data_IF_612643436125
#
_entry.id   IF_612643436125
#
_cell.length_a   1.000
_cell.length_b   1.000
_cell.length_c   1.000
_cell.angle_alpha   90.00
_cell.angle_beta   90.00
_cell.angle_gamma   90.00
#
_symmetry.space_group_name_H-M   'P 1'
#
loop_
_entity.id
_entity.type
_entity.pdbx_description
1 polymer ?
#
# COMPACT_ATOMS: atom_id res chain seq x y z
N UNK A 1 16.30 -21.55 -46.30
CA UNK A 1 17.30 -21.23 -44.53
C UNK A 1 16.98 -19.78 -44.28
N UNK A 2 17.04 -18.64 -45.25
CA UNK A 2 16.90 -17.21 -44.67
C UNK A 2 15.53 -17.21 -43.95
N UNK A 3 14.66 -17.77 -44.84
CA UNK A 3 13.12 -17.27 -44.29
C UNK A 3 12.68 -17.73 -42.99
N UNK A 4 13.51 -18.81 -42.95
CA UNK A 4 12.99 -19.93 -41.43
C UNK A 4 13.42 -19.43 -40.29
N UNK A 5 15.14 -18.80 -40.59
CA UNK A 5 15.58 -18.29 -39.39
C UNK A 5 15.11 -16.85 -39.16
N UNK A 6 14.57 -16.18 -39.96
CA UNK A 6 13.39 -14.77 -39.93
C UNK A 6 12.29 -15.06 -39.57
N UNK A 7 11.48 -16.15 -39.71
CA UNK A 7 10.14 -16.35 -39.14
C UNK A 7 10.82 -17.12 -37.67
N UNK A 8 11.23 -18.18 -37.54
CA UNK A 8 12.11 -18.45 -35.85
C UNK A 8 12.78 -16.86 -34.78
N UNK A 9 12.88 -16.08 -35.64
CA UNK A 9 13.21 -14.81 -34.86
C UNK A 9 12.38 -13.85 -34.49
N UNK A 10 11.32 -13.83 -35.56
CA UNK A 10 9.83 -13.36 -35.01
C UNK A 10 9.26 -13.72 -34.18
N UNK A 11 9.14 -15.15 -33.98
CA UNK A 11 8.60 -16.14 -32.78
C UNK A 11 9.20 -16.05 -31.59
N UNK A 12 10.54 -15.80 -31.66
CA UNK A 12 11.23 -15.65 -29.93
C UNK A 12 10.92 -14.12 -29.94
N UNK A 13 10.66 -12.88 -30.55
CA UNK A 13 10.47 -11.47 -30.02
C UNK A 13 9.01 -11.76 -29.87
N UNK A 14 8.00 -12.69 -30.62
CA UNK A 14 6.42 -12.56 -30.28
C UNK A 14 6.75 -13.26 -28.89
N UNK A 15 7.15 -13.78 -28.26
CA UNK A 15 7.16 -14.87 -27.16
C UNK A 15 7.73 -14.06 -26.06
N UNK A 16 8.88 -13.08 -25.98
CA UNK A 16 9.17 -12.17 -25.14
C UNK A 16 8.06 -11.13 -24.29
N UNK A 17 7.24 -10.37 -25.28
CA UNK A 17 6.16 -9.35 -25.48
C UNK A 17 5.05 -9.96 -24.32
N UNK A 18 4.69 -10.89 -23.51
CA UNK A 18 3.41 -11.38 -22.95
C UNK A 18 4.20 -11.69 -21.75
N UNK A 19 5.14 -11.05 -21.16
CA UNK A 19 5.84 -10.84 -19.51
C UNK A 19 5.47 -9.87 -19.53
N UNK A 20 4.74 -8.55 -19.53
CA UNK A 20 4.46 -7.72 -18.51
C UNK A 20 4.01 -8.66 -17.28
N UNK A 21 4.75 -7.88 -15.83
CA UNK A 21 4.37 -8.15 -15.08
C UNK A 21 3.05 -7.69 -14.64
N UNK A 22 2.04 -8.30 -14.42
CA UNK A 22 0.85 -7.74 -14.25
C UNK A 22 0.90 -7.46 -12.48
N UNK A 23 1.19 -5.91 -12.22
CA UNK A 23 1.62 -5.64 -11.01
C UNK A 23 0.26 -5.45 -10.31
N UNK A 24 -0.41 -6.42 -9.82
CA UNK A 24 -1.60 -6.83 -9.29
C UNK A 24 -1.73 -5.93 -8.12
N UNK A 25 -3.11 -5.21 -7.68
CA UNK A 25 -3.25 -4.80 -6.83
C UNK A 25 -3.14 -5.27 -5.34
N UNK A 26 -2.57 -5.26 -4.90
CA UNK A 26 -1.94 -5.12 -2.86
C UNK A 26 -3.52 -5.37 -2.64
N UNK A 27 -3.29 -6.85 -1.82
CA UNK A 27 -4.88 -6.88 -1.38
C UNK A 27 -4.53 -6.23 0.57
N UNK A 28 -5.38 -5.51 1.22
CA UNK A 28 -5.87 -5.61 2.55
C UNK A 28 -6.89 -6.83 2.95
N UNK A 29 -6.71 -7.39 4.20
CA UNK A 29 -7.46 -8.20 5.09
C UNK A 29 -7.24 -7.93 6.12
N UNK A 30 -8.64 -8.09 6.94
CA UNK A 30 -8.98 -7.95 8.02
C UNK A 30 -7.93 -9.39 8.99
N UNK A 31 -8.15 -9.69 10.28
CA UNK A 31 -7.74 -10.21 10.82
C UNK A 31 -8.27 -11.86 10.95
N UNK A 32 -9.70 -11.89 10.39
CA UNK A 32 -10.32 -13.12 9.89
C UNK A 32 -9.76 -13.21 8.43
N UNK A 33 -8.65 -12.51 7.15
CA UNK A 33 -8.51 -13.15 6.27
C UNK A 33 -9.79 -12.80 5.33
N UNK A 34 -10.29 -12.00 5.52
CA UNK A 34 -11.59 -11.39 5.10
C UNK A 34 -10.92 -10.03 4.04
N UNK A 35 -11.26 -9.85 2.95
CA UNK A 35 -10.57 -8.22 1.86
C UNK A 35 -11.56 -7.56 2.38
N UNK A 36 -10.58 -6.09 2.57
CA UNK A 36 -11.43 -4.84 3.67
C UNK A 36 -11.04 -4.32 2.69
N UNK A 37 -9.45 -4.05 1.51
CA UNK A 37 -9.33 -2.96 0.85
C UNK A 37 -8.82 -3.27 -0.19
N UNK A 38 -8.29 -2.49 -1.43
CA UNK A 38 -7.23 -3.11 -2.30
C UNK A 38 -5.99 -1.99 -2.39
N UNK A 39 -4.96 -1.52 -2.17
CA UNK A 39 -3.82 -0.30 -2.42
C UNK A 39 -2.87 -1.28 -3.76
N UNK A 40 -3.13 -0.10 -4.84
CA UNK A 40 -2.58 -0.29 -6.53
C UNK A 40 -1.08 -0.26 -6.44
N UNK A 41 -0.03 -0.36 -6.76
CA UNK A 41 1.00 -0.26 -6.72
C UNK A 41 1.31 1.45 -7.34
N UNK A 42 0.40 1.85 -7.86
CA UNK A 42 0.16 3.62 -8.15
C UNK A 42 -0.25 4.46 -7.16
N UNK A 43 -0.56 3.99 -5.93
CA UNK A 43 -1.10 4.40 -4.83
C UNK A 43 -2.69 4.90 -4.57
N UNK A 44 -3.64 4.13 -6.33
CA UNK A 44 -5.04 4.41 -5.88
C UNK A 44 -4.97 3.25 -4.51
N UNK A 45 -6.36 3.32 -3.55
CA UNK A 45 -6.65 2.65 -2.76
C UNK A 45 -8.02 2.70 -3.23
N UNK A 46 -8.84 1.05 -3.29
CA UNK A 46 -10.00 0.77 -3.38
C UNK A 46 -10.81 0.12 -1.80
N UNK A 47 -12.07 0.80 -1.62
CA UNK A 47 -12.66 -0.45 -0.51
C UNK A 47 -12.81 -1.94 -0.89
N UNK A 48 -13.41 -2.76 -0.22
CA UNK A 48 -14.09 -4.18 -0.33
C UNK A 48 -14.47 -4.73 -1.94
N UNK A 49 -15.55 -3.47 -2.39
CA UNK A 49 -16.36 -3.48 -3.36
C UNK A 49 -15.50 -2.44 -4.43
N UNK A 50 -14.43 -2.78 -4.51
CA UNK A 50 -13.84 -2.01 -5.47
C UNK A 50 -13.65 -0.75 -5.70
N UNK A 51 -14.21 0.60 -4.95
CA UNK A 51 -14.65 1.72 -5.43
C UNK A 51 -13.95 2.25 -4.71
N UNK A 52 -13.14 3.33 -5.76
CA UNK A 52 -12.18 4.09 -5.63
C UNK A 52 -12.69 4.89 -4.08
N UNK A 53 -11.61 5.27 -2.88
CA UNK A 53 -12.14 5.60 -1.74
C UNK A 53 -10.89 7.06 -1.19
N UNK A 54 -9.86 6.67 -2.41
CA UNK A 54 -8.49 7.20 -2.05
C UNK A 54 -7.22 7.25 -2.74
N UNK A 55 -6.22 7.90 -2.57
CA UNK A 55 -4.97 7.77 -3.34
C UNK A 55 -3.83 8.46 -2.44
N UNK A 56 -2.77 7.86 -2.52
CA UNK A 56 -1.68 8.10 -2.22
C UNK A 56 -0.62 8.53 -3.50
N UNK A 57 -0.58 10.07 -3.46
CA UNK A 57 0.27 10.41 -4.48
C UNK A 57 1.84 10.01 -4.49
N UNK A 58 2.92 10.60 -5.87
CA UNK A 58 4.19 10.01 -5.67
C UNK A 58 4.90 10.92 -4.49
N UNK A 59 4.61 11.94 -4.03
CA UNK A 59 5.02 13.09 -3.78
C UNK A 59 4.71 12.68 -1.63
N UNK A 60 4.04 11.97 -1.67
CA UNK A 60 3.34 11.30 -0.25
C UNK A 60 2.42 12.10 -0.10
N UNK A 61 1.23 13.11 -1.42
CA UNK A 61 0.06 13.41 -0.42
C UNK A 61 -0.87 12.65 -0.33
N UNK A 62 -1.84 12.42 0.64
CA UNK A 62 -2.89 11.48 0.83
C UNK A 62 -3.65 12.16 0.52
N UNK A 63 -4.61 11.70 -0.77
CA UNK A 63 -5.68 12.42 -1.13
C UNK A 63 -7.29 11.19 -0.81
N UNK A 64 -8.81 11.84 -0.54
CA UNK A 64 -9.64 11.17 -0.46
C UNK A 64 -10.15 10.95 -1.98
N UNK A 65 -11.01 10.57 -2.02
CA UNK A 65 -12.24 10.15 -3.09
C UNK A 65 -12.58 11.44 -4.14
N UNK A 66 -12.46 12.33 -3.36
CA UNK A 66 -12.86 13.77 -4.24
C UNK A 66 -11.38 14.21 -4.80
N UNK A 67 -10.06 14.16 -4.38
CA UNK A 67 -9.13 14.63 -4.53
C UNK A 67 -8.70 15.85 -3.82
N UNK A 68 -9.42 15.76 -2.52
CA UNK A 68 -8.97 16.73 -1.73
C UNK A 68 -7.75 16.22 -0.70
N UNK A 69 -6.63 17.06 -0.37
CA UNK A 69 -5.91 16.45 0.50
C UNK A 69 -6.29 16.34 1.73
N UNK A 70 -6.06 15.35 2.57
CA UNK A 70 -6.24 14.76 3.48
C UNK A 70 -4.96 14.58 4.61
N UNK A 71 -3.74 14.45 3.82
CA UNK A 71 -2.51 14.10 5.08
C UNK A 71 -1.38 14.11 4.25
N UNK A 72 -0.20 13.38 4.68
CA UNK A 72 1.14 13.88 3.80
C UNK A 72 1.51 12.67 4.68
N UNK A 73 2.42 12.22 3.78
CA UNK A 73 3.61 11.22 4.51
C UNK A 73 5.23 11.94 3.77
N UNK A 74 6.12 11.93 4.90
CA UNK A 74 7.14 12.16 4.53
C UNK A 74 8.39 11.47 5.02
N UNK A 75 9.02 10.36 4.49
CA UNK A 75 9.52 9.07 4.86
C UNK A 75 8.86 8.48 5.47
N UNK A 76 8.99 8.25 6.56
CA UNK A 76 8.56 7.44 8.09
C UNK A 76 7.38 7.91 8.94
N UNK A 77 7.24 9.27 8.83
CA UNK A 77 6.60 10.38 8.95
C UNK A 77 5.03 10.58 8.33
N UNK A 78 3.77 10.82 9.23
CA UNK A 78 2.36 10.68 9.06
C UNK A 78 1.89 12.31 9.54
N UNK A 79 1.49 13.09 8.55
CA UNK A 79 0.87 14.36 9.07
C UNK A 79 -0.33 14.36 8.42
N UNK A 80 -1.69 15.09 9.47
CA UNK A 80 -2.63 15.92 8.88
C UNK A 80 -2.50 16.82 7.86
N UNK A 81 -4.25 17.18 7.73
CA UNK A 81 -3.75 18.01 6.81
C UNK A 81 -3.02 19.87 7.24
N UNK A 82 -3.32 19.53 8.67
CA UNK A 82 -3.00 20.78 9.46
C UNK A 82 -1.21 20.75 9.38
N UNK A 83 -0.63 20.13 8.61
CA UNK A 83 0.70 20.04 8.80
C UNK A 83 1.06 19.56 10.01
N UNK A 84 0.53 19.18 10.84
CA UNK A 84 1.22 18.62 12.19
C UNK A 84 1.00 16.95 12.08
N UNK A 85 2.43 16.49 12.93
CA UNK A 85 2.76 15.31 12.81
C UNK A 85 2.32 14.21 13.53
N UNK A 86 1.17 13.50 13.24
CA UNK A 86 0.24 12.39 14.11
C UNK A 86 0.55 11.19 14.46
N UNK A 87 1.55 10.88 13.50
CA UNK A 87 2.05 9.86 13.86
C UNK A 87 4.02 9.56 12.92
N UNK A 88 4.43 8.17 13.18
CA UNK A 88 5.58 7.97 12.73
C UNK A 88 6.07 6.56 12.44
N UNK A 89 6.85 6.00 12.08
CA UNK A 89 6.80 4.50 12.14
C UNK A 89 8.91 3.89 12.02
N UNK A 90 8.72 3.24 13.27
CA UNK A 90 10.31 3.17 13.28
C UNK A 90 10.66 1.74 12.43
N UNK A 91 11.98 1.92 12.11
CA UNK A 91 12.71 0.82 11.67
C UNK A 91 12.35 -0.63 11.35
N UNK A 92 12.08 -1.37 12.99
CA UNK A 92 11.28 -2.27 13.21
C UNK A 92 9.87 -2.81 12.58
N UNK A 93 9.56 -1.87 12.35
CA UNK A 93 7.95 -1.76 11.70
C UNK A 93 7.19 -1.35 12.82
N UNK A 94 7.53 -0.77 13.99
CA UNK A 94 6.77 -0.25 15.35
C UNK A 94 5.82 1.18 14.38
N UNK A 95 4.73 1.26 14.89
CA UNK A 95 3.98 2.68 14.57
C UNK A 95 3.48 2.95 15.78
N UNK A 96 3.81 4.49 15.87
CA UNK A 96 3.45 5.39 16.93
C UNK A 96 3.02 6.43 16.61
N UNK A 97 2.24 6.88 17.94
CA UNK A 97 1.58 7.91 17.39
C UNK A 97 2.52 9.63 17.37
N UNK A 98 1.69 10.70 17.45
CA UNK A 98 2.48 12.18 17.94
C UNK A 98 3.08 12.40 19.02
N UNK A 99 2.36 11.89 20.01
CA UNK A 99 2.68 11.55 21.39
C UNK A 99 4.11 10.27 21.76
N UNK A 100 4.10 9.92 20.47
CA UNK A 100 5.11 8.67 20.68
C UNK A 100 4.88 7.51 21.77
N UNK A 101 3.35 7.08 22.03
CA UNK A 101 2.69 5.78 22.44
C UNK A 101 2.69 5.27 21.09
N UNK A 102 3.30 3.53 21.58
CA UNK A 102 2.85 2.56 20.14
C UNK A 102 1.39 2.41 20.19
N UNK A 103 1.04 2.46 18.40
CA UNK A 103 -0.10 2.05 18.18
C UNK A 103 -0.40 0.25 17.59
N UNK A 104 1.66 0.53 17.48
CA UNK A 104 1.39 -1.46 16.74
C UNK A 104 2.12 -1.48 16.19
N UNK A 105 2.64 -2.75 15.29
CA UNK A 105 3.84 -3.11 14.68
C UNK A 105 3.25 -3.69 13.26
N UNK A 106 3.75 -3.47 11.95
CA UNK A 106 3.64 -4.35 10.83
C UNK A 106 5.14 -4.81 10.68
N UNK A 107 4.92 -6.37 10.47
CA UNK A 107 6.48 -6.96 10.14
C UNK A 107 6.43 -7.48 9.21
N UNK A 108 7.93 -8.24 8.65
CA UNK A 108 8.37 -7.97 7.34
C UNK A 108 7.24 -9.18 6.69
N UNK A 109 6.58 -9.86 7.11
CA UNK A 109 5.57 -10.84 6.20
C UNK A 109 4.45 -10.21 5.98
N UNK A 110 3.97 -9.02 5.78
CA UNK A 110 2.98 -8.14 5.67
C UNK A 110 2.07 -8.36 7.07
N UNK A 111 2.11 -8.81 8.30
CA UNK A 111 1.12 -8.81 9.28
C UNK A 111 0.88 -7.97 10.27
N UNK A 112 0.04 -7.40 10.40
CA UNK A 112 -0.28 -6.39 11.49
C UNK A 112 -0.85 -6.71 12.62
N UNK A 113 0.20 -6.21 13.70
CA UNK A 113 -0.35 -6.27 14.94
C UNK A 113 -0.78 -4.69 15.93
N UNK A 114 -1.74 -4.65 16.83
CA UNK A 114 -2.21 -3.58 17.68
C UNK A 114 -1.14 -3.55 18.77
N UNK A 115 -0.93 -2.63 19.45
CA UNK A 115 -0.26 -2.58 20.57
C UNK A 115 -0.25 -3.62 21.68
N UNK A 116 -1.16 -4.30 21.95
CA UNK A 116 -0.92 -5.67 22.27
C UNK A 116 -1.07 -7.04 21.72
N UNK A 117 -0.06 -6.90 21.32
CA UNK A 117 0.50 -7.99 19.64
C UNK A 117 -0.73 -8.85 19.10
N UNK A 118 -1.56 -8.74 19.33
CA UNK A 118 -2.88 -9.22 18.60
C UNK A 118 -2.62 -8.90 16.99
N UNK A 119 -3.22 -9.53 16.14
CA UNK A 119 -3.00 -9.63 14.83
C UNK A 119 -4.59 -8.38 14.71
N UNK A 120 -4.27 -7.92 13.66
CA UNK A 120 -5.62 -7.08 13.51
C UNK A 120 -5.66 -7.06 11.96
N UNK A 121 -4.62 -7.28 11.04
CA UNK A 121 -4.89 -7.59 10.07
C UNK A 121 -3.33 -8.28 8.89
N UNK A 122 -3.58 -8.09 7.46
CA UNK A 122 -2.52 -8.65 6.97
C UNK A 122 -2.38 -7.96 5.22
N UNK A 123 -1.33 -7.49 5.03
CA UNK A 123 -1.04 -6.74 4.01
C UNK A 123 0.37 -7.29 3.23
N UNK A 124 -0.11 -7.64 2.53
CA UNK A 124 1.95 -8.38 1.78
C UNK A 124 1.97 -7.27 0.78
N UNK A 125 3.34 -7.29 0.73
CA UNK A 125 3.15 -6.28 -0.68
C UNK A 125 3.64 -4.95 -0.92
N UNK A 126 2.51 -4.40 0.58
CA UNK A 126 1.61 -3.01 0.50
C UNK A 126 3.05 -2.56 1.33
N UNK A 127 3.33 -0.73 0.81
CA UNK A 127 4.22 0.18 1.57
C UNK A 127 3.91 0.20 3.12
N UNK A 128 4.97 0.13 4.56
CA UNK A 128 4.57 0.06 5.39
C UNK A 128 3.83 1.62 5.58
N UNK A 129 4.48 2.80 4.76
CA UNK A 129 3.53 4.07 5.44
C UNK A 129 2.18 3.86 5.08
N UNK A 130 1.50 3.29 3.92
CA UNK A 130 0.51 3.03 3.68
C UNK A 130 -0.38 2.41 4.71
N UNK A 131 0.36 0.80 4.59
CA UNK A 131 -0.45 0.24 5.58
C UNK A 131 -0.59 0.94 7.21
N UNK A 132 -0.04 1.54 7.69
CA UNK A 132 -0.25 2.77 8.58
C UNK A 132 -1.07 3.40 8.68
N UNK A 133 -1.07 4.40 7.10
CA UNK A 133 -2.09 4.76 7.27
C UNK A 133 -3.63 4.56 7.29
N UNK A 134 -3.74 3.38 6.29
CA UNK A 134 -4.77 3.00 6.56
C UNK A 134 -5.17 1.75 7.96
N UNK A 135 -4.85 1.54 8.87
CA UNK A 135 -5.10 0.73 9.80
C UNK A 135 -4.69 1.73 11.23
N UNK A 136 -3.96 2.45 11.46
CA UNK A 136 -3.46 3.23 12.42
C UNK A 136 -4.44 4.43 12.14
N UNK A 137 -3.92 5.27 11.36
CA UNK A 137 -4.20 6.91 11.51
C UNK A 137 -5.53 6.88 10.51
N UNK A 138 -6.46 5.71 9.99
CA UNK A 138 -7.81 5.86 9.73
C UNK A 138 -8.29 6.86 8.56
N UNK A 139 -6.91 7.27 7.67
CA UNK A 139 -7.08 8.24 6.38
C UNK A 139 -8.05 7.91 5.39
N UNK A 140 -8.93 6.62 4.92
CA UNK A 140 -10.19 5.87 3.91
C UNK A 140 -10.99 5.27 4.84
N UNK A 141 -11.48 5.70 6.09
CA UNK A 141 -12.55 4.96 6.95
C UNK A 141 -14.05 5.59 6.59
#
# INVERSE_FOLDING_TARGET
MKALRFIMMVLLMALTANFAPQAGAQTIRDANHHNIGRISPNGTVRDNDSRPIGFFDRDGVIRNKNSKQIGLIKGLQIYNNDNERIGYILNDGTVRDGESRILGNIDRSGKIYNADKKIIGYAQSVRYEWIACYFFFHFFD
#
